data_IF_410273308172
#
_entry.id   IF_410273308172
#
_cell.length_a   1.000
_cell.length_b   1.000
_cell.length_c   1.000
_cell.angle_alpha   90.00
_cell.angle_beta   90.00
_cell.angle_gamma   90.00
#
_symmetry.space_group_name_H-M   'P 1'
#
loop_
_entity.id
_entity.type
_entity.pdbx_description
1 polymer ?
#
# COMPACT_ATOMS: atom_id res chain seq x y z
N UNK A 1 -26.28 16.13 41.76
CA UNK A 1 -26.48 16.47 40.64
C UNK A 1 -25.31 16.54 40.02
N UNK A 2 -24.80 15.70 39.21
CA UNK A 2 -23.43 15.83 38.44
C UNK A 2 -23.58 15.85 37.06
N UNK A 3 -24.38 17.24 36.10
CA UNK A 3 -24.19 17.07 34.91
C UNK A 3 -22.85 16.57 33.97
N UNK A 4 -22.70 15.52 34.09
CA UNK A 4 -21.61 15.00 32.76
C UNK A 4 -21.73 15.95 31.66
N UNK A 5 -20.61 16.73 31.38
CA UNK A 5 -20.66 17.39 30.22
C UNK A 5 -20.15 16.14 29.62
N UNK A 6 -20.43 15.74 28.50
CA UNK A 6 -20.37 15.32 27.17
C UNK A 6 -19.79 16.64 26.59
N UNK A 7 -18.53 16.82 26.29
CA UNK A 7 -17.73 17.61 25.50
C UNK A 7 -18.38 17.59 23.76
N UNK A 8 -18.91 18.36 23.62
CA UNK A 8 -19.56 18.99 22.23
C UNK A 8 -18.59 18.54 21.27
N UNK A 9 -17.95 17.81 20.93
CA UNK A 9 -16.84 18.09 19.83
C UNK A 9 -16.96 18.80 18.60
N UNK A 10 -16.11 19.85 18.51
CA UNK A 10 -16.58 21.38 17.96
C UNK A 10 -16.16 20.22 15.99
N UNK A 11 -17.54 20.49 14.98
CA UNK A 11 -16.63 20.04 13.59
C UNK A 11 -15.81 20.30 12.87
N UNK A 12 -15.73 21.48 13.52
CA UNK A 12 -14.68 22.65 12.70
C UNK A 12 -13.26 22.62 13.55
N UNK A 13 -12.74 21.98 14.13
CA UNK A 13 -11.71 21.60 15.15
C UNK A 13 -10.85 21.01 14.53
N UNK A 14 -9.46 21.00 15.37
CA UNK A 14 -8.38 19.87 14.44
C UNK A 14 -8.88 18.69 15.78
N UNK A 15 -8.99 17.41 14.95
CA UNK A 15 -9.33 16.08 15.85
C UNK A 15 -8.22 15.29 16.25
N UNK A 16 -7.56 15.08 17.73
CA UNK A 16 -6.22 14.26 18.03
C UNK A 16 -6.77 12.93 17.47
N UNK A 17 -6.12 12.24 16.78
CA UNK A 17 -6.43 10.60 16.51
C UNK A 17 -6.13 9.50 17.07
N UNK A 18 -6.86 8.65 17.82
CA UNK A 18 -6.14 7.47 18.37
C UNK A 18 -6.31 5.95 16.98
N UNK A 19 -5.40 5.51 16.71
CA UNK A 19 -4.90 4.82 15.80
C UNK A 19 -5.14 3.38 15.59
N UNK A 20 -5.19 2.51 14.61
CA UNK A 20 -5.17 1.11 14.92
C UNK A 20 -3.90 0.31 14.47
N UNK A 21 -3.34 -0.45 15.52
CA UNK A 21 -1.84 -0.86 14.50
C UNK A 21 -2.30 -2.25 14.56
N UNK A 22 -2.02 -3.13 12.71
CA UNK A 22 -2.37 -4.21 12.84
C UNK A 22 -0.89 -4.63 12.73
N UNK A 23 -1.04 -6.55 13.44
CA UNK A 23 -0.03 -7.28 13.49
C UNK A 23 -0.56 -8.57 12.36
N UNK A 24 0.56 -8.49 12.08
CA UNK A 24 0.92 -9.54 10.44
C UNK A 24 2.39 -9.61 10.97
N UNK A 25 2.80 -11.39 10.54
CA UNK A 25 3.76 -11.68 10.43
C UNK A 25 4.55 -11.49 10.24
N UNK A 26 4.68 -10.98 8.75
CA UNK A 26 5.52 -9.79 8.04
C UNK A 26 6.09 -8.54 8.42
N UNK A 27 5.27 -8.43 9.63
CA UNK A 27 5.69 -6.84 10.10
C UNK A 27 7.01 -6.97 10.89
N UNK A 28 7.39 -5.64 11.22
CA UNK A 28 8.21 -4.96 12.02
C UNK A 28 8.46 -5.16 13.07
N UNK A 29 9.48 -5.18 14.07
CA UNK A 29 9.15 -5.54 15.28
C UNK A 29 9.30 -4.55 16.54
N UNK A 30 9.82 -3.31 16.03
CA UNK A 30 10.92 -2.29 16.26
C UNK A 30 10.00 -1.06 16.02
N UNK A 31 10.17 -0.49 14.79
CA UNK A 31 9.12 0.50 13.77
C UNK A 31 8.22 1.19 13.61
N UNK A 32 6.90 0.77 13.83
CA UNK A 32 5.60 1.17 14.17
C UNK A 32 5.84 1.32 15.89
N UNK A 33 6.25 0.69 16.63
CA UNK A 33 6.36 0.99 18.25
C UNK A 33 7.37 2.62 18.52
N UNK A 34 8.36 1.77 18.02
CA UNK A 34 9.35 2.99 18.05
C UNK A 34 8.87 4.41 17.77
N UNK A 35 8.31 4.08 16.33
CA UNK A 35 7.11 5.40 15.86
C UNK A 35 5.89 6.21 17.21
N UNK A 36 5.69 5.20 17.63
CA UNK A 36 4.56 5.38 18.85
C UNK A 36 5.33 5.74 19.98
N UNK A 37 6.41 5.65 20.59
CA UNK A 37 7.08 5.57 21.84
C UNK A 37 6.54 4.82 22.47
N UNK A 38 6.53 3.87 21.85
CA UNK A 38 6.66 2.04 23.01
C UNK A 38 7.61 1.08 22.90
N UNK A 39 7.77 0.54 24.24
CA UNK A 39 8.54 -0.35 23.98
C UNK A 39 8.65 -1.84 23.04
N UNK A 40 9.54 -1.93 22.46
CA UNK A 40 9.29 -3.41 21.20
C UNK A 40 8.95 -4.70 22.68
N UNK A 41 7.92 -4.87 22.13
CA UNK A 41 7.06 -6.55 22.86
C UNK A 41 7.49 -7.47 22.05
N UNK A 42 8.70 -7.51 21.13
CA UNK A 42 9.12 -8.64 20.20
C UNK A 42 8.31 -9.37 19.51
N UNK A 43 6.89 -9.01 19.25
CA UNK A 43 5.87 -9.13 18.55
C UNK A 43 5.83 -8.52 16.97
N UNK A 44 5.34 -8.75 15.75
CA UNK A 44 5.50 -8.14 15.02
C UNK A 44 4.34 -6.37 14.91
N UNK A 45 4.36 -5.96 14.15
CA UNK A 45 3.48 -4.49 14.28
C UNK A 45 4.16 -3.98 12.68
N UNK A 46 2.68 -4.84 11.68
CA UNK A 46 3.14 -4.04 10.43
C UNK A 46 2.53 -2.99 10.04
N UNK A 47 1.50 -2.81 10.27
CA UNK A 47 1.17 -1.45 9.66
C UNK A 47 0.52 -0.78 10.82
N UNK A 48 0.19 0.45 10.77
CA UNK A 48 -0.73 1.42 11.90
C UNK A 48 -1.31 2.58 10.75
N UNK A 49 -2.56 2.43 10.99
CA UNK A 49 -4.05 2.78 9.96
C UNK A 49 -4.55 3.62 10.63
N UNK A 50 -4.41 4.83 9.56
CA UNK A 50 -5.31 6.42 9.96
C UNK A 50 -6.19 6.68 9.01
N UNK A 51 -7.27 6.72 9.46
CA UNK A 51 -8.36 6.70 8.70
C UNK A 51 -9.94 6.52 8.95
N UNK A 52 -10.49 5.92 8.33
CA UNK A 52 -12.38 5.63 8.32
C UNK A 52 -12.71 4.47 7.85
N UNK A 53 -11.43 3.44 7.44
CA UNK A 53 -11.78 2.23 7.66
C UNK A 53 -12.74 1.21 8.60
N UNK A 54 -13.99 0.90 7.91
CA UNK A 54 -14.54 0.41 8.72
C UNK A 54 -14.31 -0.65 9.95
N UNK A 55 -13.32 -1.47 9.27
CA UNK A 55 -12.79 -2.48 10.18
C UNK A 55 -11.61 -2.47 11.72
N UNK A 56 -11.22 -1.12 11.08
CA UNK A 56 -10.29 -0.56 11.99
C UNK A 56 -10.30 1.32 11.89
N UNK A 57 -11.45 1.49 12.21
CA UNK A 57 -11.33 3.32 12.15
C UNK A 57 -10.24 3.80 13.30
N UNK A 58 -9.64 4.86 12.98
CA UNK A 58 -9.08 6.09 14.15
C UNK A 58 -10.23 6.59 14.73
N UNK A 59 -9.88 7.00 15.75
CA UNK A 59 -10.88 7.46 16.72
C UNK A 59 -10.72 8.89 17.37
N UNK A 60 -11.28 9.98 17.83
CA UNK A 60 -11.29 11.11 18.20
C UNK A 60 -12.21 11.34 19.45
N UNK A 61 -10.89 11.51 20.39
CA UNK A 61 -10.81 12.09 21.85
C UNK A 61 -12.09 10.76 22.68
N UNK A 62 -12.54 10.89 23.51
CA UNK A 62 -13.42 9.64 24.14
C UNK A 62 -14.37 8.65 23.44
N UNK A 63 -13.77 8.61 22.25
CA UNK A 63 -14.92 7.07 21.14
C UNK A 63 -15.18 6.94 20.26
N UNK A 64 -15.15 8.04 19.91
CA UNK A 64 -16.26 8.61 18.43
C UNK A 64 -15.02 8.03 17.54
N UNK A 65 -15.80 7.34 16.60
CA UNK A 65 -14.85 6.89 15.26
C UNK A 65 -15.50 7.88 14.15
N UNK A 66 -14.17 7.63 13.59
CA UNK A 66 -14.20 8.76 12.44
C UNK A 66 -15.39 8.12 11.09
N UNK A 67 -15.63 6.73 11.14
CA UNK A 67 -16.89 7.19 10.38
C UNK A 67 -17.94 7.51 10.95
N UNK A 68 -17.86 7.26 12.36
CA UNK A 68 -19.44 7.80 12.99
C UNK A 68 -19.15 9.57 12.82
N UNK A 69 -18.14 10.02 12.71
CA UNK A 69 -17.76 11.64 13.02
C UNK A 69 -18.34 12.33 11.18
N UNK A 70 -17.88 10.84 10.28
CA UNK A 70 -18.23 11.21 8.58
C UNK A 70 -19.43 11.39 8.74
N UNK A 71 -20.21 10.45 9.48
CA UNK A 71 -21.80 9.75 8.79
C UNK A 71 -22.65 10.86 9.59
N UNK A 72 -22.31 11.85 10.87
CA UNK A 72 -23.05 12.45 11.48
C UNK A 72 -22.60 14.27 10.92
N UNK A 73 -21.94 14.43 9.90
CA UNK A 73 -21.94 15.68 9.28
C UNK A 73 -20.81 15.38 8.33
N UNK A 74 -21.30 14.92 6.94
CA UNK A 74 -20.14 14.63 5.98
C UNK A 74 -20.03 15.93 5.49
N UNK A 75 -20.54 16.28 4.66
CA UNK A 75 -20.94 17.92 3.99
C UNK A 75 -18.99 19.11 5.13
N UNK A 76 -19.59 18.75 6.46
CA UNK A 76 -18.45 19.67 6.92
C UNK A 76 -17.39 18.80 7.36
N UNK A 77 -17.56 17.70 7.89
CA UNK A 77 -15.72 16.76 7.78
C UNK A 77 -15.13 16.65 6.40
N UNK A 78 -15.67 16.07 5.29
CA UNK A 78 -15.30 15.92 4.13
C UNK A 78 -15.01 17.18 2.89
N UNK A 79 -16.32 17.86 3.12
CA UNK A 79 -16.34 19.04 2.18
C UNK A 79 -17.52 18.75 1.09
N UNK A 80 -17.93 19.67 0.47
CA UNK A 80 -19.34 19.27 -0.21
C UNK A 80 -18.65 18.02 -1.35
N UNK A 81 -17.22 19.03 -2.04
CA UNK A 81 -16.78 18.47 -3.66
C UNK A 81 -16.55 16.90 -3.04
N UNK A 82 -15.80 16.71 -1.86
CA UNK A 82 -14.99 14.97 -1.88
C UNK A 82 -16.67 13.99 -1.35
N UNK A 83 -17.89 14.81 -0.34
CA UNK A 83 -18.80 14.32 -0.09
C UNK A 83 -19.87 14.24 -1.16
N UNK A 84 -20.40 14.61 -2.31
CA UNK A 84 -20.75 14.67 -3.70
C UNK A 84 -20.15 13.37 -4.43
N UNK A 85 -18.82 13.59 -4.93
CA UNK A 85 -17.93 12.63 -5.89
C UNK A 85 -17.95 11.28 -5.43
N UNK A 86 -17.38 11.07 -3.71
CA UNK A 86 -16.84 9.61 -3.31
C UNK A 86 -18.77 9.45 -1.97
N UNK A 87 -19.07 10.00 -2.09
CA UNK A 87 -20.56 9.86 -0.78
C UNK A 87 -19.76 10.33 0.75
N UNK A 88 -21.18 9.55 1.44
CA UNK A 88 -20.59 10.14 2.93
C UNK A 88 -19.51 9.24 3.66
N UNK A 89 -17.87 8.97 3.10
CA UNK A 89 -16.84 8.30 3.21
C UNK A 89 -15.79 9.34 2.86
N UNK A 90 -14.44 8.58 3.91
CA UNK A 90 -13.24 9.15 3.46
C UNK A 90 -12.85 8.15 2.01
N UNK A 91 -12.23 8.72 0.81
CA UNK A 91 -12.34 8.07 -0.09
C UNK A 91 -10.84 7.45 0.18
N UNK A 92 -9.72 7.34 0.95
CA UNK A 92 -8.63 7.12 1.66
C UNK A 92 -8.38 6.33 2.68
N UNK A 93 -7.43 5.59 2.39
CA UNK A 93 -6.85 5.48 4.13
C UNK A 93 -4.99 5.54 4.29
N UNK A 94 -4.96 6.31 4.75
CA UNK A 94 -3.39 6.24 5.33
C UNK A 94 -2.94 5.45 6.05
N UNK A 95 -1.05 5.03 5.84
CA UNK A 95 -0.77 3.65 6.75
C UNK A 95 0.32 3.71 6.94
N UNK A 96 1.25 4.03 7.78
CA UNK A 96 2.81 3.56 7.73
C UNK A 96 2.84 2.62 7.60
N UNK A 97 3.34 1.41 6.90
CA UNK A 97 3.79 -0.10 6.70
C UNK A 97 5.05 0.01 6.65
N UNK A 98 5.40 -0.92 7.74
CA UNK A 98 7.06 -1.24 7.94
C UNK A 98 7.04 -3.15 7.51
N UNK A 99 7.40 -3.57 6.95
CA UNK A 99 7.84 -4.35 6.19
C UNK A 99 9.27 -4.80 6.68
N UNK A 100 9.41 -6.25 7.67
CA UNK A 100 10.56 -7.02 7.67
C UNK A 100 10.67 -8.21 6.73
N UNK A 101 9.34 -8.81 5.98
CA UNK A 101 9.42 -9.99 5.02
C UNK A 101 8.16 -9.72 3.83
N UNK A 102 8.73 -10.18 3.09
CA UNK A 102 7.83 -10.28 2.00
C UNK A 102 6.13 -10.19 1.43
N UNK A 103 5.95 -9.08 1.36
CA UNK A 103 3.93 -9.39 1.55
C UNK A 103 3.60 -10.36 0.09
N UNK A 104 2.57 -10.85 0.28
CA UNK A 104 2.27 -11.26 -1.26
C UNK A 104 2.28 -10.72 -2.61
N UNK A 105 2.37 -11.38 -3.48
CA UNK A 105 2.37 -11.06 -4.88
C UNK A 105 0.79 -10.97 -4.95
N UNK A 106 0.18 -9.71 -5.45
CA UNK A 106 -0.41 -9.19 -5.22
C UNK A 106 -1.52 -8.61 -7.28
N UNK A 107 -2.58 -8.05 -7.28
CA UNK A 107 -3.11 -7.06 -7.62
C UNK A 107 -4.05 -6.51 -7.20
N UNK A 108 -4.69 -5.70 -7.38
CA UNK A 108 -5.74 -4.86 -7.37
C UNK A 108 -6.70 -4.74 -8.15
N UNK A 109 -8.25 -4.86 -8.37
CA UNK A 109 -9.50 -4.91 -9.57
C UNK A 109 -9.39 -3.18 -10.01
N UNK A 110 -9.66 -2.90 -10.92
CA UNK A 110 -10.00 -1.60 -11.97
C UNK A 110 -11.49 -1.66 -11.85
N UNK A 111 -11.94 -0.17 -11.37
CA UNK A 111 -13.29 -0.20 -11.04
C UNK A 111 -14.18 -0.65 -11.47
N UNK A 112 -14.19 -1.16 -13.00
CA UNK A 112 -15.68 -2.09 -13.65
C UNK A 112 -15.34 -3.78 -13.18
N UNK A 113 -14.08 -4.50 -13.02
CA UNK A 113 -13.66 -5.26 -12.31
C UNK A 113 -14.34 -5.56 -11.25
N UNK A 114 -13.67 -4.66 -9.95
CA UNK A 114 -14.18 -4.48 -8.66
C UNK A 114 -15.78 -4.38 -8.60
N UNK A 115 -16.42 -4.10 -9.23
CA UNK A 115 -17.88 -4.00 -9.11
C UNK A 115 -18.67 -5.08 -10.15
N UNK A 116 -17.80 -6.17 -11.47
CA UNK A 116 -18.18 -7.24 -11.93
C UNK A 116 -17.88 -8.19 -10.79
N UNK A 117 -16.86 -8.31 -10.46
CA UNK A 117 -16.68 -9.63 -9.04
C UNK A 117 -17.36 -9.44 -8.05
N UNK A 118 -17.49 -7.85 -7.90
CA UNK A 118 -18.22 -7.78 -6.23
C UNK A 118 -20.10 -8.78 -6.50
N UNK A 119 -20.47 -8.38 -7.75
CA UNK A 119 -21.85 -9.15 -8.10
C UNK A 119 -21.94 -10.33 -8.43
N UNK A 120 -20.44 -10.80 -8.74
CA UNK A 120 -20.36 -12.04 -9.23
C UNK A 120 -20.34 -12.83 -7.81
N UNK A 121 -19.62 -12.39 -6.94
CA UNK A 121 -19.23 -13.42 -5.39
C UNK A 121 -20.73 -13.41 -4.77
N UNK A 122 -21.76 -12.00 -4.76
CA UNK A 122 -22.58 -11.60 -4.20
C UNK A 122 -23.79 -12.67 -4.85
N UNK A 123 -23.95 -13.20 -6.58
CA UNK A 123 -24.53 -14.25 -6.91
C UNK A 123 -24.52 -15.90 -6.09
N UNK A 124 -23.63 -15.98 -6.56
CA UNK A 124 -22.58 -16.95 -6.04
C UNK A 124 -22.97 -16.76 -4.15
N UNK A 125 -23.16 -16.16 -3.61
CA UNK A 125 -23.76 -16.57 -2.33
C UNK A 125 -22.58 -16.46 -0.69
N UNK A 126 -21.50 -15.94 -1.53
CA UNK A 126 -20.45 -15.93 -0.76
C UNK A 126 -20.38 -14.79 0.31
N UNK A 127 -20.77 -14.67 1.56
CA UNK A 127 -20.53 -13.98 2.46
C UNK A 127 -19.33 -12.86 2.21
N UNK A 128 -19.57 -11.70 2.26
CA UNK A 128 -18.44 -10.53 2.32
C UNK A 128 -17.04 -10.92 3.74
N UNK A 129 -17.40 -11.05 4.58
CA UNK A 129 -16.48 -11.86 5.63
C UNK A 129 -16.10 -13.21 5.35
N UNK A 130 -16.14 -13.98 4.28
CA UNK A 130 -15.26 -14.98 4.02
C UNK A 130 -14.40 -15.11 3.30
N UNK A 131 -13.59 -16.02 3.85
CA UNK A 131 -12.20 -16.32 3.56
C UNK A 131 -11.66 -16.35 2.16
N UNK A 132 -13.18 -17.00 1.52
CA UNK A 132 -12.88 -17.20 0.00
C UNK A 132 -13.40 -16.41 -0.65
N UNK A 133 -13.89 -15.03 -0.40
CA UNK A 133 -14.22 -13.83 -1.21
C UNK A 133 -13.52 -13.23 -1.64
N UNK A 134 -13.43 -13.02 -3.04
CA UNK A 134 -12.34 -12.31 -3.83
C UNK A 134 -12.51 -10.82 -3.84
N UNK A 135 -13.79 -10.70 -3.75
CA UNK A 135 -14.43 -9.40 -4.21
C UNK A 135 -15.06 -8.94 -2.48
N UNK A 136 -14.48 -8.13 -1.73
CA UNK A 136 -14.82 -7.37 -0.36
C UNK A 136 -15.54 -6.21 -0.45
N UNK A 137 -15.29 -5.39 -1.99
CA UNK A 137 -16.15 -3.98 -2.50
C UNK A 137 -16.57 -3.55 -3.56
N UNK A 138 -17.25 -2.62 -4.29
CA UNK A 138 -17.47 -2.53 -5.42
C UNK A 138 -16.10 -1.65 -6.00
N UNK A 139 -15.31 -1.36 -5.26
CA UNK A 139 -14.21 -0.36 -5.75
C UNK A 139 -12.67 -0.72 -5.87
N UNK A 140 -12.16 0.51 -6.57
CA UNK A 140 -10.74 -0.20 -7.30
C UNK A 140 -9.96 0.48 -5.99
N UNK A 141 -8.91 -0.39 -6.35
CA UNK A 141 -7.82 -0.08 -4.69
C UNK A 141 -6.40 0.65 -5.48
N UNK A 142 -6.00 1.68 -5.84
CA UNK A 142 -4.75 2.56 -6.65
C UNK A 142 -4.08 2.66 -5.21
N UNK A 143 -2.84 2.17 -5.12
CA UNK A 143 -2.25 2.77 -4.01
C UNK A 143 -0.87 3.50 -3.94
N UNK A 144 -0.16 4.26 -3.38
CA UNK A 144 1.05 4.82 -3.41
C UNK A 144 2.23 4.62 -2.31
N UNK A 145 2.83 4.70 -2.37
CA UNK A 145 4.30 4.27 -1.08
C UNK A 145 5.46 5.48 -1.50
N UNK A 146 5.39 5.90 -0.19
CA UNK A 146 6.74 7.06 -0.18
C UNK A 146 7.84 6.32 1.15
N UNK A 147 9.08 6.18 0.70
CA UNK A 147 9.83 5.37 1.33
C UNK A 147 10.08 6.44 2.57
N UNK A 148 10.62 5.87 3.89
CA UNK A 148 11.25 6.88 4.90
C UNK A 148 12.66 5.87 5.33
N UNK A 149 12.38 4.26 4.76
CA UNK A 149 13.65 4.22 4.88
C UNK A 149 13.71 3.39 3.70
N UNK A 150 15.01 2.81 3.03
CA UNK A 150 15.43 2.17 1.86
C UNK A 150 14.36 1.07 2.01
N UNK A 151 13.31 1.08 0.56
CA UNK A 151 12.15 0.49 0.55
C UNK A 151 12.34 -0.55 -0.82
N UNK A 152 12.00 -1.62 -0.73
CA UNK A 152 12.47 -2.78 -1.64
C UNK A 152 11.04 -3.56 -2.11
N UNK A 153 10.43 -3.49 -3.59
CA UNK A 153 9.51 -3.88 -3.95
C UNK A 153 9.63 -4.30 -5.34
N UNK A 154 8.65 -5.52 -6.00
CA UNK A 154 8.08 -5.96 -7.06
C UNK A 154 7.04 -4.60 -7.83
N UNK A 155 7.05 -4.59 -9.01
CA UNK A 155 5.97 -3.76 -10.08
C UNK A 155 6.06 -4.14 -10.98
N UNK A 156 5.05 -4.32 -11.59
CA UNK A 156 4.60 -4.17 -13.04
C UNK A 156 5.52 -5.52 -13.75
N UNK A 157 5.06 -6.08 -15.21
CA UNK A 157 5.74 -6.87 -15.86
C UNK A 157 6.96 -6.52 -16.22
N UNK A 158 8.40 -6.65 -16.39
CA UNK A 158 9.35 -6.53 -17.34
C UNK A 158 9.51 -7.09 -18.58
N UNK A 159 9.70 -6.53 -19.68
CA UNK A 159 9.15 -7.07 -20.94
C UNK A 159 9.58 -8.51 -21.29
N UNK A 160 8.93 -9.19 -21.85
CA UNK A 160 9.27 -10.63 -22.56
C UNK A 160 10.52 -11.12 -22.72
N UNK A 161 11.23 -9.94 -23.35
CA UNK A 161 13.19 -10.35 -23.58
C UNK A 161 13.52 -10.02 -22.53
N UNK A 162 13.29 -9.31 -21.58
CA UNK A 162 14.52 -9.20 -20.36
C UNK A 162 14.29 -10.25 -19.41
N UNK A 163 13.06 -10.88 -19.06
CA UNK A 163 12.45 -12.33 -18.58
C UNK A 163 13.00 -13.15 -19.21
N UNK A 164 13.20 -13.35 -20.78
CA UNK A 164 13.81 -14.09 -21.22
C UNK A 164 15.63 -14.62 -21.05
N UNK A 165 15.98 -13.59 -20.86
CA UNK A 165 17.36 -13.32 -20.74
C UNK A 165 17.87 -13.62 -19.17
N UNK A 166 16.79 -13.06 -18.14
CA UNK A 166 17.10 -13.49 -16.67
C UNK A 166 16.69 -15.00 -16.74
N UNK A 167 15.57 -15.70 -17.48
CA UNK A 167 15.44 -17.29 -17.38
C UNK A 167 16.68 -17.88 -18.02
N UNK A 168 17.60 -17.21 -19.20
CA UNK A 168 18.95 -18.31 -19.05
C UNK A 168 19.65 -19.03 -18.33
N UNK A 169 19.94 -19.84 -18.56
CA UNK A 169 20.67 -20.67 -17.58
C UNK A 169 20.27 -21.11 -16.75
N UNK A 170 18.87 -21.09 -16.66
CA UNK A 170 17.70 -21.73 -14.93
C UNK A 170 17.41 -22.93 -15.61
N UNK A 171 17.39 -24.26 -14.62
CA UNK A 171 16.63 -25.33 -15.09
C UNK A 171 15.42 -25.37 -13.88
N UNK A 172 14.83 -26.64 -14.42
CA UNK A 172 13.40 -26.46 -14.07
C UNK A 172 12.08 -26.82 -14.70
N UNK A 173 11.08 -27.75 -14.63
CA UNK A 173 9.50 -27.71 -15.74
C UNK A 173 9.31 -26.19 -15.03
N UNK A 174 9.26 -25.26 -14.47
CA UNK A 174 8.65 -24.57 -13.89
C UNK A 174 9.09 -23.19 -15.43
N UNK A 175 10.63 -23.18 -15.29
CA UNK A 175 11.85 -22.24 -15.98
C UNK A 175 10.94 -22.30 -17.42
N UNK A 176 11.08 -24.14 -17.61
CA UNK A 176 10.83 -24.12 -19.36
C UNK A 176 9.53 -24.19 -19.82
N UNK A 177 8.44 -23.97 -18.86
CA UNK A 177 7.24 -24.03 -19.28
C UNK A 177 7.13 -21.81 -19.81
N UNK A 178 7.38 -21.22 -18.93
CA UNK A 178 7.58 -19.59 -19.10
C UNK A 178 8.53 -19.81 -20.07
N UNK A 179 9.55 -20.26 -20.42
CA UNK A 179 10.50 -19.56 -22.02
C UNK A 179 9.90 -20.09 -22.81
N UNK A 180 8.61 -21.06 -22.95
CA UNK A 180 7.60 -21.82 -23.88
C UNK A 180 6.45 -20.96 -24.48
N UNK A 181 5.68 -20.03 -23.51
CA UNK A 181 4.95 -19.42 -23.65
C UNK A 181 5.36 -18.05 -23.70
N UNK A 182 6.44 -17.38 -23.42
CA UNK A 182 7.06 -16.20 -23.97
C UNK A 182 7.89 -16.27 -24.96
N UNK A 183 7.84 -17.22 -25.53
CA UNK A 183 8.60 -17.52 -27.17
C UNK A 183 7.64 -17.72 -27.81
N UNK A 184 6.83 -18.32 -27.80
CA UNK A 184 5.69 -18.22 -28.00
C UNK A 184 4.89 -17.13 -28.61
N UNK A 185 4.83 -15.65 -27.65
CA UNK A 185 4.29 -14.58 -27.72
C UNK A 185 4.92 -13.95 -27.40
N UNK A 186 6.25 -12.99 -27.97
CA UNK A 186 6.78 -12.13 -27.21
C UNK A 186 5.93 -10.88 -26.47
N UNK A 187 5.09 -10.83 -26.04
CA UNK A 187 4.09 -9.80 -25.69
C UNK A 187 2.95 -10.20 -24.45
N UNK A 188 1.89 -9.37 -24.06
CA UNK A 188 1.25 -9.67 -22.94
C UNK A 188 0.60 -10.85 -22.75
N UNK A 189 0.30 -11.25 -24.12
CA UNK A 189 -0.46 -12.98 -24.19
C UNK A 189 0.86 -14.01 -23.47
N UNK A 190 1.94 -13.58 -23.96
CA UNK A 190 2.83 -14.50 -23.22
C UNK A 190 3.24 -14.58 -21.75
N UNK A 191 3.32 -13.35 -21.30
CA UNK A 191 3.82 -12.94 -20.13
C UNK A 191 2.32 -13.39 -19.18
N UNK A 192 1.11 -13.26 -19.69
CA UNK A 192 -0.31 -13.75 -19.18
C UNK A 192 -0.48 -15.69 -19.11
N UNK A 193 0.37 -15.91 -20.33
CA UNK A 193 0.61 -17.60 -20.55
C UNK A 193 1.46 -18.19 -18.95
N UNK A 194 2.48 -17.36 -19.00
CA UNK A 194 3.82 -17.07 -17.89
C UNK A 194 3.05 -17.62 -16.57
N UNK A 195 2.54 -16.36 -16.30
CA UNK A 195 1.99 -16.45 -15.17
C UNK A 195 1.14 -17.00 -14.58
N UNK A 196 0.19 -17.81 -15.95
CA UNK A 196 -1.05 -18.43 -15.66
C UNK A 196 -0.48 -19.86 -15.22
N UNK A 197 0.59 -20.44 -16.31
CA UNK A 197 1.44 -21.64 -16.02
C UNK A 197 1.94 -21.79 -14.34
N UNK A 198 2.47 -20.77 -14.01
CA UNK A 198 3.04 -20.74 -12.58
C UNK A 198 1.58 -21.05 -11.32
N UNK A 199 0.92 -20.07 -11.55
CA UNK A 199 -0.82 -20.61 -10.79
C UNK A 199 -1.21 -21.89 -10.97
N UNK A 200 -1.17 -22.11 -12.41
CA UNK A 200 -2.21 -23.80 -12.39
C UNK A 200 -0.54 -24.70 -11.73
N UNK A 201 0.63 -24.54 -11.47
CA UNK A 201 1.36 -25.10 -10.78
C UNK A 201 1.30 -24.95 -9.29
N UNK A 202 1.07 -24.30 -9.05
CA UNK A 202 0.68 -24.02 -7.50
C UNK A 202 -0.06 -25.17 -6.81
N UNK A 203 -1.29 -26.04 -7.23
CA UNK A 203 -2.37 -26.56 -6.71
C UNK A 203 -1.33 -28.16 -7.65
N UNK A 204 -0.82 -28.39 -7.79
CA UNK A 204 -0.03 -29.62 -8.31
C UNK A 204 0.32 -30.67 -7.73
N UNK A 205 0.57 -31.40 -7.33
CA UNK A 205 1.38 -32.36 -6.54
C UNK A 205 3.03 -32.34 -7.41
N UNK A 206 3.96 -31.82 -6.19
CA UNK A 206 5.34 -32.02 -6.89
C UNK A 206 5.54 -30.51 -7.14
N UNK A 207 4.70 -29.28 -7.10
CA UNK A 207 5.26 -28.04 -7.16
C UNK A 207 6.51 -27.68 -6.55
N UNK A 208 6.75 -28.12 -4.97
CA UNK A 208 7.24 -27.51 -4.16
C UNK A 208 8.50 -28.72 -4.70
N UNK A 209 9.03 -29.17 -5.17
CA UNK A 209 9.98 -29.90 -5.83
C UNK A 209 10.48 -28.93 -6.96
N UNK A 210 9.65 -28.75 -8.03
CA UNK A 210 9.88 -28.10 -9.45
C UNK A 210 10.41 -26.78 -8.61
N UNK A 211 9.93 -26.28 -7.67
CA UNK A 211 10.65 -24.58 -6.99
C UNK A 211 11.76 -24.91 -6.66
N UNK A 212 12.00 -25.55 -6.04
CA UNK A 212 13.47 -26.52 -5.22
C UNK A 212 14.50 -26.62 -6.80
N UNK A 213 13.96 -27.40 -7.58
CA UNK A 213 14.84 -27.34 -8.83
C UNK A 213 14.98 -25.93 -9.34
N UNK A 214 14.30 -25.20 -9.97
CA UNK A 214 14.27 -23.99 -9.78
C UNK A 214 15.25 -22.74 -8.89
N UNK A 215 15.11 -23.07 -7.63
CA UNK A 215 16.04 -22.25 -6.85
C UNK A 215 17.38 -23.01 -6.40
N UNK A 216 17.75 -24.08 -6.66
CA UNK A 216 18.82 -24.74 -6.39
C UNK A 216 19.64 -23.95 -8.03
N UNK A 217 19.36 -24.25 -9.27
CA UNK A 217 20.04 -23.25 -10.68
C UNK A 217 20.34 -22.00 -10.25
N UNK A 218 19.51 -21.34 -9.88
CA UNK A 218 19.35 -19.76 -9.57
C UNK A 218 20.70 -19.39 -8.44
N UNK A 219 20.64 -20.30 -7.87
CA UNK A 219 21.86 -20.33 -6.50
C UNK A 219 23.32 -20.73 -6.90
N UNK A 220 23.42 -21.95 -7.58
CA UNK A 220 24.17 -22.38 -8.86
C UNK A 220 25.10 -21.04 -9.30
N UNK A 221 23.94 -20.23 -10.58
CA UNK A 221 23.95 -19.51 -10.98
C UNK A 221 24.88 -18.47 -10.18
N UNK A 222 24.31 -17.66 -8.91
CA UNK A 222 24.50 -16.81 -8.59
C UNK A 222 26.00 -16.83 -7.74
N UNK A 223 26.72 -17.80 -7.44
CA UNK A 223 27.88 -18.63 -7.14
C UNK A 223 28.86 -18.67 -8.58
N UNK A 224 28.41 -18.40 -10.11
CA UNK A 224 28.98 -18.51 -10.85
C UNK A 224 29.05 -16.75 -11.15
N UNK A 225 27.91 -16.74 -12.47
CA UNK A 225 27.97 -15.32 -13.08
C UNK A 225 26.30 -14.98 -13.22
N UNK A 226 25.61 -14.40 -12.44
CA UNK A 226 24.25 -13.68 -12.41
C UNK A 226 24.45 -12.79 -13.36
N UNK A 227 23.05 -12.75 -14.19
CA UNK A 227 22.73 -12.00 -15.51
C UNK A 227 22.18 -10.79 -14.84
N UNK A 228 21.82 -10.77 -13.63
CA UNK A 228 21.17 -9.63 -12.41
C UNK A 228 21.18 -10.57 -11.14
N UNK A 229 21.91 -9.77 -10.06
CA UNK A 229 22.10 -10.39 -8.77
C UNK A 229 21.01 -10.05 -8.17
N UNK A 230 20.42 -8.98 -7.85
CA UNK A 230 19.27 -8.63 -7.53
C UNK A 230 18.03 -8.98 -7.92
N UNK A 231 18.18 -9.73 -9.13
CA UNK A 231 16.53 -10.32 -9.25
C UNK A 231 17.23 -11.77 -9.07
N UNK A 232 18.23 -12.39 -8.66
CA UNK A 232 18.58 -13.85 -8.15
C UNK A 232 18.00 -13.94 -7.10
N UNK A 233 18.87 -13.07 -6.25
CA UNK A 233 18.62 -12.95 -4.41
C UNK A 233 17.20 -12.83 -4.04
N UNK A 234 16.52 -12.07 -4.85
CA UNK A 234 15.33 -12.10 -4.97
C UNK A 234 14.18 -12.87 -4.61
N UNK A 235 14.47 -13.89 -6.03
CA UNK A 235 14.08 -15.29 -6.21
C UNK A 235 14.71 -16.19 -4.55
N UNK A 236 15.99 -16.13 -4.22
CA UNK A 236 16.36 -16.69 -2.91
C UNK A 236 15.76 -16.19 -1.97
N UNK A 237 15.64 -15.28 -1.29
CA UNK A 237 14.54 -14.61 -0.36
C UNK A 237 13.19 -15.10 -0.30
N UNK A 238 12.66 -14.98 -1.33
CA UNK A 238 11.68 -15.31 -1.30
C UNK A 238 10.44 -16.77 -1.25
N UNK A 239 12.14 -17.69 -1.59
CA UNK A 239 11.87 -19.17 -1.52
C UNK A 239 12.55 -19.51 -0.46
N UNK A 240 13.20 -18.86 0.47
CA UNK A 240 13.43 -18.86 2.19
C UNK A 240 11.56 -19.07 3.15
N UNK A 241 11.70 -17.19 2.20
CA UNK A 241 10.30 -16.84 3.20
C UNK A 241 8.68 -17.70 3.08
N UNK A 242 8.90 -18.43 1.83
CA UNK A 242 7.47 -18.82 1.32
C UNK A 242 8.21 -20.23 0.31
N UNK A 243 8.53 -21.05 1.01
CA UNK A 243 9.33 -22.81 0.49
C UNK A 243 8.26 -23.10 0.23
N UNK A 244 8.45 -23.93 -1.61
CA UNK A 244 7.28 -24.06 -2.12
C UNK A 244 6.67 -23.08 -3.20
N UNK A 245 6.46 -21.77 -2.51
CA UNK A 245 5.72 -21.15 -3.71
C UNK A 245 6.65 -21.06 -4.85
N UNK A 246 5.38 -20.87 -5.81
CA UNK A 246 5.93 -20.38 -6.94
C UNK A 246 5.97 -19.20 -8.03
N UNK A 247 5.92 -18.34 -6.61
CA UNK A 247 5.52 -16.56 -6.23
C UNK A 247 7.01 -16.70 -6.45
N UNK A 248 7.71 -17.15 -5.97
CA UNK A 248 9.34 -16.60 -5.61
C UNK A 248 10.11 -16.97 -7.16
N UNK A 249 9.33 -17.72 -8.17
CA UNK A 249 9.69 -17.73 -9.33
C UNK A 249 9.23 -16.67 -10.19
N UNK A 250 7.78 -16.08 -10.04
CA UNK A 250 7.10 -15.14 -10.45
C UNK A 250 7.42 -13.85 -10.60
N UNK A 251 8.89 -13.83 -9.53
CA UNK A 251 9.22 -12.16 -9.43
C UNK A 251 10.21 -12.02 -10.37
N UNK A 252 10.44 -13.13 -10.98
CA UNK A 252 11.34 -12.69 -12.36
C UNK A 252 10.66 -12.42 -13.78
N UNK A 253 9.24 -12.25 -13.42
CA UNK A 253 8.35 -11.89 -14.28
C UNK A 253 8.39 -10.34 -14.70
N UNK A 254 8.58 -10.00 -12.99
CA UNK A 254 8.03 -8.01 -12.72
C UNK A 254 9.48 -7.33 -12.31
N UNK A 255 9.08 -6.20 -12.72
CA UNK A 255 10.64 -5.30 -12.21
C UNK A 255 10.87 -5.34 -10.83
N UNK A 256 11.88 -4.93 -10.47
CA UNK A 256 12.44 -5.03 -8.80
C UNK A 256 12.37 -3.61 -8.76
N UNK A 257 12.11 -3.16 -7.67
CA UNK A 257 11.84 -1.55 -7.23
C UNK A 257 12.81 -1.59 -6.13
N UNK A 258 13.76 -0.31 -6.46
CA UNK A 258 14.63 0.07 -4.96
C UNK A 258 13.73 1.90 -4.62
N UNK A 259 13.55 2.14 -3.63
CA UNK A 259 13.09 3.81 -3.36
C UNK A 259 14.51 4.19 -2.23
N UNK A 260 14.69 4.92 -2.03
CA UNK A 260 15.78 5.76 -1.13
C UNK A 260 14.36 6.56 -0.06
N UNK A 261 15.05 6.86 0.71
CA UNK A 261 13.91 7.76 1.68
C UNK A 261 13.63 9.02 1.14
N UNK A 262 12.40 9.51 0.43
CA UNK A 262 11.50 9.93 0.23
C UNK A 262 11.40 10.02 -0.81
N UNK A 263 11.77 8.81 -1.78
CA UNK A 263 11.21 8.63 -3.04
C UNK A 263 9.70 8.10 -2.84
N UNK A 264 8.76 7.83 -3.80
CA UNK A 264 7.23 7.18 -4.06
C UNK A 264 7.49 6.36 -5.24
N UNK A 265 6.61 5.43 -5.20
CA UNK A 265 5.98 4.78 -6.73
C UNK A 265 4.53 4.65 -6.08
N UNK A 266 3.90 4.94 -7.00
CA UNK A 266 2.65 4.57 -7.67
C UNK A 266 2.36 2.98 -8.34
N UNK A 267 0.94 2.91 -7.57
CA UNK A 267 0.46 1.50 -8.19
C UNK A 267 -0.87 1.63 -8.61
N UNK A 268 -1.13 1.39 -10.18
CA UNK A 268 -2.49 1.62 -10.75
C UNK A 268 -3.38 0.68 -10.42
N UNK A 269 -4.49 0.24 -10.45
CA UNK A 269 -5.31 -0.62 -10.37
C UNK A 269 -4.94 -1.69 -11.77
N UNK A 270 -4.47 -2.98 -11.67
CA UNK A 270 -4.60 -3.96 -12.51
C UNK A 270 -3.25 -4.34 -12.62
N UNK A 271 -2.23 -3.53 -11.84
CA UNK A 271 -0.57 -3.86 -11.72
C UNK A 271 -0.33 -5.43 -10.99
N UNK A 272 0.41 -5.61 -10.90
CA UNK A 272 1.10 -6.81 -10.38
C UNK A 272 2.37 -6.63 -9.32
N UNK A 273 2.05 -6.49 -7.84
CA UNK A 273 3.17 -5.77 -7.39
C UNK A 273 3.50 -6.98 -6.23
N UNK A 274 4.45 -6.50 -5.25
CA UNK A 274 4.53 -7.08 -4.01
C UNK A 274 5.89 -5.92 -3.23
N UNK A 275 5.55 -5.60 -1.96
CA UNK A 275 6.30 -5.16 -1.05
C UNK A 275 7.28 -6.17 -0.77
N UNK A 276 8.46 -6.03 -0.25
CA UNK A 276 9.29 -7.19 0.13
C UNK A 276 10.30 -7.36 1.98
N UNK A 277 10.77 -5.38 1.74
CA UNK A 277 10.74 -4.81 2.70
C UNK A 277 11.62 -3.65 3.07
N UNK A 278 11.22 -2.75 4.01
CA UNK A 278 11.32 -1.63 4.62
C UNK A 278 10.33 -1.13 4.83
N UNK A 279 10.41 0.57 5.64
CA UNK A 279 9.35 1.03 5.98
C UNK A 279 8.81 2.55 4.97
N UNK A 280 7.61 2.32 5.16
CA UNK A 280 7.17 3.53 4.23
C UNK A 280 5.70 4.08 4.66
N UNK A 281 5.21 5.86 4.19
CA UNK A 281 3.81 5.71 4.15
C UNK A 281 3.02 5.51 3.00
N UNK A 282 2.43 4.68 2.88
CA UNK A 282 1.22 4.18 2.31
C UNK A 282 -0.27 5.10 2.38
N UNK A 283 -0.77 5.37 1.38
CA UNK A 283 -1.89 5.83 0.93
C UNK A 283 -1.90 5.45 -0.34
N UNK A 284 -3.73 4.82 -0.16
CA UNK A 284 -4.77 3.77 -0.90
C UNK A 284 -5.84 4.32 -0.87
N UNK A 285 -6.69 4.09 -1.64
CA UNK A 285 -8.14 4.11 -2.37
C UNK A 285 -8.52 3.54 -1.02
N UNK A 286 -9.68 3.72 -0.66
CA UNK A 286 -10.53 3.19 0.42
C UNK A 286 -11.57 1.72 -0.07
N UNK A 287 -10.54 0.80 0.30
CA UNK A 287 -10.99 -1.02 -0.71
C UNK A 287 -10.30 -1.59 -0.34
N UNK A 288 -10.78 -3.15 -0.07
CA UNK A 288 -10.24 -4.30 0.90
C UNK A 288 -9.57 -5.12 -0.39
N UNK A 289 -10.29 -5.10 -1.41
CA UNK A 289 -10.17 -5.67 -2.68
C UNK A 289 -8.32 -6.01 -2.66
N UNK A 290 -8.31 -7.22 -3.08
CA UNK A 290 -6.34 -8.17 -3.09
C UNK A 290 -6.68 -9.09 -3.75
N UNK A 291 -6.28 -9.37 -4.58
CA UNK A 291 -6.43 -10.54 -5.62
C UNK A 291 -4.82 -11.17 -5.17
N UNK A 292 -4.45 -12.30 -5.17
CA UNK A 292 -3.34 -12.88 -4.72
C UNK A 292 -2.70 -13.84 -5.77
N UNK A 293 -1.34 -13.80 -6.03
CA UNK A 293 -0.73 -14.48 -7.12
C UNK A 293 0.05 -15.43 -6.54
N UNK A 294 0.74 -15.42 -5.09
CA UNK A 294 1.67 -15.92 -4.67
C UNK A 294 2.46 -15.64 -3.32
N UNK A 295 3.41 -16.26 -2.68
CA UNK A 295 4.02 -16.05 -1.74
C UNK A 295 2.89 -15.50 -0.44
N UNK A 296 2.23 -16.30 -0.83
CA UNK A 296 0.80 -16.52 0.83
C UNK A 296 -0.21 -17.75 0.84
N UNK A 297 -0.11 -18.35 2.15
CA UNK A 297 -1.63 -19.42 2.43
C UNK A 297 -2.84 -18.74 2.35
N UNK A 298 -2.98 -17.52 2.10
CA UNK A 298 -4.32 -17.75 1.82
C UNK A 298 -5.11 -17.74 0.37
N UNK A 299 -6.23 -17.79 0.25
CA UNK A 299 -7.05 -18.51 -0.81
C UNK A 299 -6.39 -17.49 -1.72
N UNK A 300 -5.97 -17.97 -3.21
CA UNK A 300 -5.51 -17.29 -4.46
C UNK A 300 -6.99 -18.17 -5.53
N UNK A 301 -7.56 -16.81 -6.02
CA UNK A 301 -8.58 -17.09 -7.10
C UNK A 301 -7.93 -16.71 -8.33
N UNK A 302 -7.01 -17.42 -8.88
CA UNK A 302 -6.55 -17.51 -10.45
C UNK A 302 -7.14 -16.88 -11.25
N UNK A 303 -8.38 -17.34 -11.93
CA UNK A 303 -9.01 -16.47 -12.61
C UNK A 303 -9.40 -14.85 -12.47
N UNK A 304 -9.92 -14.76 -10.99
CA UNK A 304 -10.24 -13.00 -10.67
C UNK A 304 -9.08 -12.33 -11.16
N UNK A 305 -7.73 -13.20 -10.60
CA UNK A 305 -6.55 -12.52 -11.14
C UNK A 305 -5.95 -12.39 -11.98
N UNK A 306 -6.34 -13.22 -12.80
CA UNK A 306 -5.85 -12.98 -14.61
C UNK A 306 -6.66 -12.18 -15.30
N UNK A 307 -8.08 -12.17 -14.86
CA UNK A 307 -8.68 -11.20 -15.59
C UNK A 307 -8.86 -9.46 -15.01
N UNK A 308 -7.85 -9.30 -14.03
CA UNK A 308 -7.65 -8.29 -13.25
C UNK A 308 -6.36 -7.55 -13.72
N UNK A 309 -5.78 -8.46 -14.25
CA UNK A 309 -4.28 -8.02 -13.96
C UNK A 309 -3.77 -7.75 -15.63
N UNK A 310 -3.16 -6.62 -15.54
CA UNK A 310 -2.34 -5.43 -16.83
C UNK A 310 -1.32 -6.73 -17.39
N UNK A 311 -1.26 -6.90 -18.80
CA UNK A 311 -0.41 -7.95 -18.53
C UNK A 311 0.60 -6.86 -19.61
N UNK A 312 0.70 -5.74 -19.69
CA UNK A 312 1.36 -4.73 -20.41
C UNK A 312 3.35 -4.45 -19.55
N UNK A 313 3.91 -4.41 -20.04
CA UNK A 313 5.76 -4.55 -19.73
C UNK A 313 5.77 -3.08 -20.09
N UNK A 314 6.12 -2.63 -18.68
CA UNK A 314 6.43 -1.22 -18.40
C UNK A 314 6.95 -1.19 -17.56
N UNK A 315 8.17 0.13 -17.04
CA UNK A 315 8.66 0.92 -15.64
C UNK A 315 7.63 0.70 -14.87
N UNK A 316 7.74 0.81 -13.21
CA UNK A 316 7.65 1.06 -12.75
C UNK A 316 6.58 2.36 -12.22
N UNK A 317 5.38 3.01 -12.05
CA UNK A 317 4.79 4.09 -12.45
C UNK A 317 5.45 4.81 -10.85
N UNK A 318 6.23 6.14 -11.41
CA UNK A 318 6.34 7.46 -10.13
C UNK A 318 5.30 8.03 -10.15
N UNK A 319 4.91 8.95 -8.92
CA UNK A 319 3.98 9.97 -8.90
C UNK A 319 4.73 11.40 -9.01
N UNK A 320 4.03 11.93 -10.05
CA UNK A 320 3.88 13.47 -9.56
C UNK A 320 5.41 14.44 -8.56
N UNK A 321 6.16 14.76 -8.63
CA UNK A 321 6.33 14.77 -7.12
C UNK A 321 6.95 16.68 -7.47
N UNK A 322 6.67 17.40 -6.93
CA UNK A 322 6.92 18.54 -6.66
C UNK A 322 7.53 19.20 -5.54
N UNK A 323 8.60 19.73 -5.57
CA UNK A 323 9.46 20.35 -4.63
C UNK A 323 9.50 21.78 -4.27
N UNK A 324 8.91 22.33 -2.95
CA UNK A 324 8.83 23.64 -2.65
C UNK A 324 9.60 24.00 -1.15
N UNK A 325 9.71 25.21 -1.12
CA UNK A 325 10.11 25.87 0.38
C UNK A 325 11.77 26.21 0.41
N UNK A 326 12.44 26.21 1.57
CA UNK A 326 13.67 26.91 1.60
C UNK A 326 14.03 26.63 2.58
N UNK A 327 13.59 26.80 3.94
CA UNK A 327 13.80 26.04 4.95
C UNK A 327 13.38 24.98 5.37
N UNK A 328 12.19 25.36 5.25
CA UNK A 328 11.11 23.94 5.12
C UNK A 328 10.76 23.70 4.17
N UNK A 329 11.11 22.55 3.99
CA UNK A 329 11.26 21.14 2.65
C UNK A 329 9.66 20.87 2.51
N UNK A 330 9.28 20.87 1.56
CA UNK A 330 7.84 20.60 1.06
C UNK A 330 7.81 19.45 0.02
N UNK A 331 7.78 18.29 0.25
CA UNK A 331 7.68 17.26 -1.13
C UNK A 331 5.89 17.23 -1.14
N UNK A 332 5.33 16.87 -2.65
CA UNK A 332 4.03 16.62 -2.82
C UNK A 332 3.68 15.51 -3.46
N UNK A 333 3.46 14.86 -3.46
CA UNK A 333 3.07 13.29 -4.34
C UNK A 333 1.98 13.66 -4.99
N UNK A 334 1.85 13.79 -6.00
CA UNK A 334 0.32 13.12 -6.77
C UNK A 334 0.29 12.37 -8.20
N UNK A 335 -0.93 11.43 -7.58
CA UNK A 335 -0.81 10.08 -8.38
C UNK A 335 -2.12 10.43 -9.67
N UNK A 336 -2.14 10.32 -11.20
CA UNK A 336 -3.11 10.33 -11.82
C UNK A 336 -5.09 10.34 -11.41
N UNK A 337 -5.19 9.97 -10.18
CA UNK A 337 -6.39 10.05 -9.03
C UNK A 337 -7.07 10.91 -8.66
N UNK A 338 -8.03 11.04 -7.96
CA UNK A 338 -9.07 11.55 -7.16
C UNK A 338 -9.03 11.49 -5.91
N UNK A 339 -9.00 10.42 -5.20
CA UNK A 339 -9.21 10.08 -4.29
C UNK A 339 -8.18 10.23 -3.20
N UNK A 340 -7.21 10.55 -3.37
CA UNK A 340 -6.28 10.98 -2.36
C UNK A 340 -4.74 11.97 -2.94
N UNK A 341 -4.00 12.73 -2.27
CA UNK A 341 -3.29 13.16 -3.00
C UNK A 341 -1.87 12.96 -1.60
N UNK A 342 -0.61 13.13 -1.46
CA UNK A 342 0.15 12.74 0.03
C UNK A 342 1.38 14.17 -0.26
N UNK A 343 1.90 14.50 0.52
CA UNK A 343 3.05 15.36 1.04
C UNK A 343 3.58 14.94 2.62
N UNK A 344 4.67 15.45 2.48
CA UNK A 344 5.80 15.27 3.31
C UNK A 344 6.38 16.57 3.66
N UNK A 345 6.61 17.22 4.94
CA UNK A 345 7.20 18.65 5.11
C UNK A 345 8.38 18.40 6.10
N UNK A 346 9.38 18.69 6.08
CA UNK A 346 10.39 18.74 7.04
C UNK A 346 10.58 20.08 7.67
N UNK A 347 9.79 20.70 8.72
CA UNK A 347 9.35 21.56 8.70
C UNK A 347 10.99 22.72 9.65
N UNK A 348 10.64 24.11 9.83
CA UNK A 348 11.83 24.79 10.17
C UNK A 348 10.96 25.79 10.90
N UNK A 349 11.56 25.92 12.18
CA UNK A 349 11.02 26.98 12.70
C UNK A 349 10.88 28.55 12.53
N UNK A 350 11.51 28.90 11.20
CA UNK A 350 11.68 29.99 10.74
C UNK A 350 10.79 30.27 9.56
N UNK A 351 10.45 29.32 8.72
CA UNK A 351 9.17 28.97 7.58
C UNK A 351 8.05 28.28 8.08
N UNK A 352 7.17 28.47 8.41
CA UNK A 352 5.32 27.92 8.66
C UNK A 352 5.23 27.73 7.20
N UNK A 353 4.83 26.65 7.33
CA UNK A 353 3.84 25.45 6.17
C UNK A 353 2.93 25.80 5.74
N UNK A 354 1.83 26.28 4.79
CA UNK A 354 0.03 26.12 4.52
C UNK A 354 0.37 24.78 4.07
N UNK A 355 -0.47 24.47 4.78
CA UNK A 355 -0.98 22.73 4.08
C UNK A 355 -1.99 22.73 3.17
N UNK A 356 -2.49 21.73 2.31
CA UNK A 356 -3.49 21.58 1.65
C UNK A 356 -4.98 22.32 2.88
N UNK A 357 -5.79 23.12 1.88
CA UNK A 357 -6.68 23.60 2.54
C UNK A 357 -8.04 23.48 2.62
N UNK A 358 -8.29 22.40 1.18
CA UNK A 358 -9.78 22.07 1.20
C UNK A 358 -9.70 20.29 1.20
N UNK A 359 -11.13 19.95 1.90
CA UNK A 359 -11.30 18.75 1.89
C UNK A 359 -10.70 18.35 3.32
N UNK A 360 -10.75 16.84 3.79
CA UNK A 360 -10.47 16.21 4.44
C UNK A 360 -8.70 16.17 4.85
N UNK A 361 -8.40 16.43 5.86
CA UNK A 361 -6.74 16.41 5.64
C UNK A 361 -6.28 15.23 7.13
N UNK A 362 -5.49 14.06 6.81
CA UNK A 362 -5.11 13.50 7.62
C UNK A 362 -3.77 13.84 7.96
N UNK A 363 -2.92 14.50 9.49
CA UNK A 363 -1.70 14.80 9.13
C UNK A 363 -1.04 13.64 11.00
N UNK A 364 0.09 13.45 10.11
CA UNK A 364 1.31 12.27 10.95
C UNK A 364 1.87 13.22 11.40
N UNK A 365 2.64 12.73 12.45
CA UNK A 365 3.82 13.75 12.97
C UNK A 365 5.43 12.27 12.86
N UNK A 366 5.64 12.61 11.99
CA UNK A 366 6.94 11.04 12.08
C UNK A 366 8.14 11.33 12.58
N UNK A 367 8.69 12.54 13.36
CA UNK A 367 9.09 13.04 14.26
C UNK A 367 9.41 15.05 14.63
N UNK A 368 9.90 14.75 15.81
CA UNK A 368 9.84 16.13 15.98
C UNK A 368 8.62 16.74 16.48
N UNK A 369 8.37 17.80 16.74
CA UNK A 369 7.07 18.53 17.16
C UNK A 369 6.68 19.79 15.91
N UNK A 370 5.36 19.53 16.11
CA UNK A 370 4.56 20.39 15.21
C UNK A 370 3.08 20.85 15.72
N UNK A 371 3.54 22.23 15.41
CA UNK A 371 2.21 23.12 15.89
C UNK A 371 1.38 23.41 14.70
N UNK A 372 -0.29 23.16 14.60
CA UNK A 372 -0.75 23.03 13.68
C UNK A 372 -2.22 24.20 13.92
N UNK A 373 -2.25 25.17 12.88
CA UNK A 373 -3.24 26.12 13.36
C UNK A 373 -4.00 26.42 12.66
N UNK A 374 -5.35 26.07 12.53
CA UNK A 374 -6.20 26.83 12.20
C UNK A 374 -7.23 27.86 12.19
N UNK A 375 -8.03 28.37 11.46
CA UNK A 375 -9.35 29.86 12.01
C UNK A 375 -9.53 29.52 13.48
N UNK A 376 -9.52 28.38 13.52
CA UNK A 376 -10.99 28.40 14.85
C UNK A 376 -10.22 27.58 15.60
N UNK A 377 -9.08 26.92 15.67
CA UNK A 377 -8.01 26.12 16.83
C UNK A 377 -6.95 25.69 16.02
N UNK A 378 -6.19 25.28 17.85
CA UNK A 378 -5.05 25.04 17.59
C UNK A 378 -4.67 23.39 18.43
N UNK A 379 -3.29 22.97 17.67
CA UNK A 379 -2.73 21.46 18.32
C UNK A 379 -1.46 21.41 18.22
N UNK A 380 -0.63 20.71 18.99
CA UNK A 380 0.96 20.21 18.75
C UNK A 380 0.63 18.97 18.67
N UNK A 381 1.08 18.24 17.77
CA UNK A 381 1.47 17.03 17.36
C UNK A 381 2.80 16.77 17.59
N UNK A 382 3.06 15.46 18.03
CA UNK A 382 4.64 15.22 18.47
C UNK A 382 5.04 13.93 17.91
N UNK A 383 5.97 13.52 17.45
CA UNK A 383 6.42 11.80 17.15
C UNK A 383 5.19 10.84 17.61
N UNK A 384 4.76 10.38 16.49
CA UNK A 384 3.74 9.05 16.32
C UNK A 384 2.34 9.76 16.35
N UNK A 385 1.89 11.04 16.64
CA UNK A 385 0.44 11.71 17.02
C UNK A 385 0.29 12.40 15.70
N UNK A 386 -1.09 11.94 15.57
CA UNK A 386 -1.54 12.23 14.24
C UNK A 386 -3.01 12.86 14.46
N UNK A 387 -4.08 13.45 13.38
CA UNK A 387 -4.91 14.06 13.76
C UNK A 387 -5.67 14.22 12.40
N UNK A 388 -7.05 14.26 12.09
CA UNK A 388 -8.17 15.32 11.18
C UNK A 388 -8.29 16.30 11.46
N UNK A 389 -8.13 16.94 10.59
CA UNK A 389 -8.43 18.58 9.78
C UNK A 389 -9.95 18.22 9.41
N UNK A 390 -11.10 18.58 9.70
CA UNK A 390 -12.23 18.54 9.01
C UNK A 390 -11.60 19.85 7.78
N UNK A 391 -12.93 19.98 6.62
CA UNK A 391 -12.83 21.17 5.53
C UNK A 391 -13.20 22.00 6.05
N UNK A 392 -14.59 21.52 7.45
CA UNK A 392 -14.90 22.86 7.76
C UNK A 392 -13.84 23.77 8.69
N UNK A 393 -12.74 23.11 9.18
CA UNK A 393 -11.46 23.89 10.21
C UNK A 393 -10.98 25.11 9.18
N UNK A 394 -11.20 25.14 7.54
CA UNK A 394 -10.61 26.13 6.80
C UNK A 394 -9.22 25.90 6.74
N UNK A 395 -8.33 26.91 6.65
CA UNK A 395 -7.11 26.92 5.97
C UNK A 395 -6.13 26.14 7.22
N UNK A 396 -5.26 25.67 6.89
CA UNK A 396 -4.23 24.91 7.92
C UNK A 396 -2.60 25.48 7.19
N UNK A 397 -2.00 25.65 8.70
CA UNK A 397 -0.22 26.39 8.91
C UNK A 397 0.01 25.15 9.44
N UNK A 398 1.66 24.65 9.08
CA UNK A 398 1.84 23.77 10.25
C UNK A 398 3.38 24.38 10.59
N UNK A 399 3.86 24.73 11.74
CA UNK A 399 5.32 25.43 12.22
C UNK A 399 5.76 24.46 12.86
N UNK A 400 6.95 24.37 13.65
CA UNK A 400 7.77 24.17 14.33
C UNK A 400 9.00 23.61 14.32
N UNK A 401 9.54 22.03 14.38
CA UNK A 401 10.57 21.51 14.00
C UNK A 401 10.38 19.66 13.95
N UNK A 402 10.04 19.37 12.80
CA UNK A 402 9.14 18.30 12.51
C UNK A 402 9.41 17.76 10.98
N UNK A 403 9.31 16.13 10.95
CA UNK A 403 9.12 15.74 9.73
C UNK A 403 7.19 14.95 9.84
N UNK A 404 6.66 15.93 8.95
CA UNK A 404 5.09 15.33 8.68
C UNK A 404 4.39 14.76 7.59
N UNK A 405 3.32 14.24 7.95
CA UNK A 405 3.14 13.52 6.48
C UNK A 405 1.73 14.30 6.45
N UNK A 406 1.21 14.70 5.71
CA UNK A 406 0.06 14.70 5.31
C UNK A 406 -1.18 13.99 3.91
N UNK A 407 -2.11 13.92 4.24
CA UNK A 407 -3.21 12.89 3.48
C UNK A 407 -4.12 14.22 3.09
N UNK A 408 -4.59 14.02 1.47
CA UNK A 408 -6.00 14.83 1.71
C UNK A 408 -6.49 14.08 0.12
N UNK A 409 -7.87 14.98 -0.40
CA UNK A 409 -8.43 14.59 -1.46
C UNK A 409 -8.38 16.17 -2.37
N UNK A 410 -7.34 15.92 -3.50
CA UNK A 410 -6.65 17.28 -4.52
C UNK A 410 -8.23 17.58 -4.80
#
# INVERSE_FOLDING_TARGET
MNSSRTGDVSIDSIHLLENSVRRYDWGSVDHIQGLLGLPADGRPAAELWLGAHPGAPSRTGPGTSLVDLISAAPHAVLGRRTADRFGPRLPYLLKVLAARRALSLQVHPRPHDARAGFRRDDQAGVEVGSPLRSFHDEHHKPEMIVALTRFEGLAGFRSPRTVLELLDGLEGRLVTSMRGALRGTRSGPGLRAALEGLLAARDEPGCADDVSVTVASVRERLASVSPDLRADTTVLQLAEEHPGDPGAIASLLLNRVSLEPGEAIYIPAGEVHAYLSGVGVEIMAASDNVLRAGLTTKHVDSDALLACAAFAPRPPDRPETLVSGSQSLVRTYRAPIEEFALLTADLHPSEPVTLPHDGPRIVLALDGSARLLTGSSETTLRRGESCLVPDAAGPLTADGEAHLVCAWVP
#
